data_IF_456091338280
#
_entry.id   IF_456091338280
#
_cell.length_a   1.000
_cell.length_b   1.000
_cell.length_c   1.000
_cell.angle_alpha   90.00
_cell.angle_beta   90.00
_cell.angle_gamma   90.00
#
_symmetry.space_group_name_H-M   'P 1'
#
loop_
_entity.id
_entity.type
_entity.pdbx_description
1 polymer ?
#
# COMPACT_ATOMS: atom_id res chain seq x y z
N UNK A 1 -2.98 -14.33 -24.97
CA UNK A 1 -3.92 -13.27 -24.02
C UNK A 1 -3.00 -12.12 -23.73
N UNK A 2 -4.14 -10.69 -24.21
CA UNK A 2 -3.72 -9.49 -23.37
C UNK A 2 -3.60 -9.56 -21.74
N UNK A 3 -3.06 -8.91 -21.53
CA UNK A 3 -3.45 -8.45 -19.75
C UNK A 3 -4.93 -7.82 -19.27
N UNK A 4 -5.54 -7.47 -20.29
CA UNK A 4 -7.26 -6.88 -19.82
C UNK A 4 -7.89 -8.51 -20.50
N UNK A 5 -7.32 -9.74 -21.18
CA UNK A 5 -8.17 -10.75 -21.11
C UNK A 5 -7.85 -11.93 -19.40
N UNK A 6 -6.52 -11.77 -19.37
CA UNK A 6 -6.50 -12.19 -17.92
C UNK A 6 -7.22 -11.63 -16.75
N UNK A 7 -7.14 -10.45 -16.79
CA UNK A 7 -7.51 -9.44 -15.97
C UNK A 7 -9.45 -10.22 -15.76
N UNK A 8 -9.98 -9.74 -17.29
CA UNK A 8 -10.91 -10.39 -17.03
C UNK A 8 -11.40 -11.79 -16.58
N UNK A 9 -10.78 -12.66 -17.06
CA UNK A 9 -10.79 -14.08 -16.57
C UNK A 9 -10.79 -14.60 -14.63
N UNK A 10 -9.94 -13.49 -14.49
CA UNK A 10 -9.68 -13.87 -13.03
C UNK A 10 -11.06 -13.18 -11.55
N UNK A 11 -11.70 -12.66 -12.71
CA UNK A 11 -12.69 -11.62 -12.34
C UNK A 11 -14.39 -12.70 -12.31
N UNK A 12 -14.05 -13.38 -13.59
CA UNK A 12 -15.07 -14.61 -13.74
C UNK A 12 -14.78 -15.14 -13.26
N UNK A 13 -13.90 -16.06 -12.53
CA UNK A 13 -13.64 -17.27 -11.60
C UNK A 13 -14.28 -16.86 -10.73
N UNK A 14 -14.02 -15.64 -9.43
CA UNK A 14 -14.33 -14.86 -8.78
C UNK A 14 -15.85 -15.08 -8.26
N UNK A 15 -16.11 -14.53 -9.58
CA UNK A 15 -18.10 -14.17 -9.26
C UNK A 15 -18.59 -16.35 -9.29
N UNK A 16 -18.28 -16.45 -9.87
CA UNK A 16 -18.15 -17.93 -10.03
C UNK A 16 -18.26 -18.77 -9.06
N UNK A 17 -17.50 -18.18 -8.01
CA UNK A 17 -16.77 -19.32 -6.95
C UNK A 17 -17.97 -18.13 -5.81
N UNK A 18 -17.97 -17.10 -5.66
CA UNK A 18 -18.70 -16.02 -4.98
C UNK A 18 -20.72 -16.72 -5.32
N UNK A 19 -20.97 -17.11 -6.30
CA UNK A 19 -22.34 -17.70 -6.52
C UNK A 19 -22.19 -19.09 -6.29
N UNK A 20 -21.37 -19.96 -6.63
CA UNK A 20 -21.10 -21.29 -5.55
C UNK A 20 -20.88 -21.60 -4.49
N UNK A 21 -20.76 -20.22 -3.40
CA UNK A 21 -20.51 -20.06 -1.94
C UNK A 21 -21.82 -20.12 -1.50
N UNK A 22 -22.66 -19.46 -2.17
CA UNK A 22 -24.11 -18.98 -1.96
C UNK A 22 -24.91 -20.10 -2.12
N UNK A 23 -24.83 -20.79 -3.24
CA UNK A 23 -25.33 -21.98 -3.54
C UNK A 23 -25.46 -22.86 -3.43
N UNK A 24 -24.01 -23.02 -2.42
CA UNK A 24 -24.05 -24.26 -1.92
C UNK A 24 -24.50 -24.59 -0.33
N UNK A 25 -24.80 -25.72 -0.49
CA UNK A 25 -25.23 -26.25 1.73
C UNK A 25 -24.65 -26.55 2.42
N UNK A 26 -23.28 -25.30 2.86
CA UNK A 26 -22.63 -24.89 3.71
C UNK A 26 -22.68 -24.38 4.96
N UNK A 27 -22.36 -25.03 6.18
CA UNK A 27 -22.03 -24.44 7.22
C UNK A 27 -22.30 -22.70 7.19
N UNK A 28 -22.99 -22.17 8.13
CA UNK A 28 -22.88 -20.34 7.90
C UNK A 28 -22.25 -19.94 7.96
N UNK A 29 -21.24 -20.28 8.83
CA UNK A 29 -19.74 -19.26 9.28
C UNK A 29 -19.04 -20.14 8.60
N UNK A 30 -18.64 -21.38 7.28
CA UNK A 30 -17.88 -21.44 6.37
C UNK A 30 -17.84 -20.74 4.98
N UNK A 31 -19.34 -20.27 4.86
CA UNK A 31 -20.16 -19.33 3.98
C UNK A 31 -19.42 -17.77 3.94
N UNK A 32 -19.66 -17.35 5.28
CA UNK A 32 -19.40 -16.25 6.20
C UNK A 32 -17.88 -16.14 5.40
N UNK A 33 -17.00 -17.14 6.05
CA UNK A 33 -15.55 -16.70 5.97
C UNK A 33 -15.37 -17.13 4.52
N UNK A 34 -16.06 -17.51 3.53
CA UNK A 34 -15.17 -17.45 2.31
C UNK A 34 -16.10 -15.87 1.28
N UNK A 35 -16.92 -15.40 1.85
CA UNK A 35 -17.55 -14.14 1.36
C UNK A 35 -16.53 -13.50 1.81
N UNK A 36 -16.28 -13.17 3.11
CA UNK A 36 -15.46 -12.40 3.70
C UNK A 36 -13.80 -12.34 3.08
N UNK A 37 -13.45 -13.31 2.47
CA UNK A 37 -11.49 -13.79 1.83
C UNK A 37 -12.09 -13.70 0.45
N UNK A 38 -13.30 -13.62 -0.47
CA UNK A 38 -13.93 -13.26 -1.55
C UNK A 38 -13.57 -11.61 -1.34
N UNK A 39 -14.25 -11.06 -0.63
CA UNK A 39 -14.53 -9.68 -0.62
C UNK A 39 -12.44 -9.06 -0.39
N UNK A 40 -11.97 -9.90 0.14
CA UNK A 40 -10.83 -9.25 0.33
C UNK A 40 -9.39 -9.21 -1.16
N UNK A 41 -10.07 -10.57 -1.79
CA UNK A 41 -9.53 -10.58 -3.03
C UNK A 41 -10.01 -10.07 -4.07
N UNK A 42 -11.21 -9.47 -4.04
CA UNK A 42 -11.95 -8.78 -5.08
C UNK A 42 -11.52 -6.86 -4.55
N UNK A 43 -10.96 -6.64 -3.02
CA UNK A 43 -10.12 -5.20 -3.13
C UNK A 43 -8.69 -5.43 -3.24
N UNK A 44 -8.09 -6.65 -3.21
CA UNK A 44 -6.61 -6.62 -3.57
C UNK A 44 -6.70 -6.38 -5.33
N UNK A 45 -7.11 -6.81 -5.83
CA UNK A 45 -7.53 -7.05 -7.64
C UNK A 45 -8.21 -5.43 -8.28
N UNK A 46 -9.02 -4.89 -7.49
CA UNK A 46 -9.49 -3.81 -7.30
C UNK A 46 -8.20 -2.31 -6.94
N UNK A 47 -7.56 -2.89 -6.37
CA UNK A 47 -6.64 -2.05 -5.75
C UNK A 47 -5.22 -1.81 -6.89
N UNK A 48 -5.67 -0.77 -7.88
CA UNK A 48 -3.91 -0.33 -8.37
C UNK A 48 -3.96 0.22 -7.13
N UNK A 49 -2.95 -0.33 -6.82
CA UNK A 49 -1.93 0.14 -5.62
C UNK A 49 -0.78 0.79 -6.30
N UNK A 50 -1.59 2.23 -5.77
CA UNK A 50 -0.07 3.55 -6.46
C UNK A 50 0.57 3.92 -4.91
N UNK A 51 2.11 3.94 -5.55
CA UNK A 51 2.76 4.29 -4.35
C UNK A 51 2.65 5.40 -4.24
N UNK A 52 3.51 6.39 -3.51
CA UNK A 52 3.72 7.68 -3.77
C UNK A 52 5.00 7.53 -2.42
N UNK A 53 6.35 7.92 -2.99
CA UNK A 53 7.16 8.22 -2.38
C UNK A 53 7.74 9.16 -2.10
N UNK A 54 7.85 9.90 -1.13
CA UNK A 54 8.39 11.36 -0.43
C UNK A 54 10.25 10.88 -0.50
N UNK A 55 11.17 11.67 -1.54
CA UNK A 55 12.45 12.02 -1.31
C UNK A 55 12.95 13.44 -0.93
N UNK A 56 13.94 13.34 -0.48
CA UNK A 56 15.16 15.10 -0.35
C UNK A 56 15.82 14.83 0.81
N UNK A 57 16.24 15.82 1.31
CA UNK A 57 17.34 16.36 2.07
C UNK A 57 17.03 16.25 3.59
N UNK A 58 17.64 15.76 4.82
CA UNK A 58 17.09 16.02 5.99
C UNK A 58 16.85 17.05 6.10
N UNK A 59 15.80 17.46 7.61
CA UNK A 59 14.84 18.51 7.29
C UNK A 59 13.99 18.93 6.64
N UNK A 60 13.80 18.46 5.63
CA UNK A 60 13.19 18.67 4.45
C UNK A 60 11.47 18.69 4.26
N UNK A 61 10.94 18.11 5.65
CA UNK A 61 9.51 18.32 5.92
C UNK A 61 8.87 17.25 5.76
N UNK A 62 9.57 16.16 4.78
CA UNK A 62 8.85 14.61 3.86
C UNK A 62 7.95 13.77 4.97
N UNK A 63 8.38 14.01 5.96
CA UNK A 63 7.25 13.07 6.85
C UNK A 63 6.02 13.72 7.10
N UNK A 64 6.49 15.19 8.11
CA UNK A 64 5.19 16.17 7.97
C UNK A 64 4.14 16.52 6.68
N UNK A 65 5.11 16.31 5.70
CA UNK A 65 3.75 16.36 4.12
C UNK A 65 2.94 15.37 3.95
N UNK A 66 3.74 13.98 4.21
CA UNK A 66 2.80 12.88 4.05
C UNK A 66 1.94 12.59 5.48
N UNK A 67 1.92 12.94 6.81
CA UNK A 67 1.08 12.99 7.60
C UNK A 67 -0.17 13.65 6.78
N UNK A 68 0.34 15.33 6.52
CA UNK A 68 -1.09 15.66 6.00
C UNK A 68 -1.39 15.33 5.05
N UNK A 69 -1.04 14.48 4.23
CA UNK A 69 -1.68 13.67 2.98
C UNK A 69 -2.58 12.48 3.61
N UNK A 70 -1.83 11.56 4.88
CA UNK A 70 -2.72 10.60 5.55
C UNK A 70 -3.98 11.29 6.43
N UNK A 71 -3.85 12.49 6.57
CA UNK A 71 -4.91 13.09 7.42
C UNK A 71 -4.83 12.76 8.92
N UNK A 72 -3.78 12.45 9.39
CA UNK A 72 -3.61 11.44 10.90
C UNK A 72 -1.45 11.99 10.59
N UNK A 73 -0.99 12.13 12.37
CA UNK A 73 0.21 12.18 12.56
C UNK A 73 0.58 10.76 12.98
N UNK A 74 1.29 9.96 11.62
CA UNK A 74 1.49 8.48 11.81
C UNK A 74 2.90 8.62 11.80
N UNK A 75 3.55 9.59 11.49
CA UNK A 75 5.24 9.46 11.09
C UNK A 75 5.45 10.26 11.55
N UNK A 76 6.88 9.91 12.44
CA UNK A 76 7.40 10.99 13.47
C UNK A 76 8.51 12.57 12.80
N UNK A 77 8.02 12.93 13.24
CA UNK A 77 8.45 14.86 12.98
C UNK A 77 9.18 15.12 14.12
N UNK A 78 10.83 15.81 14.02
CA UNK A 78 11.53 16.66 14.53
C UNK A 78 12.12 17.72 13.83
N UNK A 79 11.68 18.88 14.38
CA UNK A 79 12.13 20.50 14.04
C UNK A 79 14.25 20.12 13.54
N UNK A 80 14.58 19.69 14.74
CA UNK A 80 16.19 18.94 14.20
C UNK A 80 16.33 17.62 12.78
N UNK A 81 15.42 17.42 12.33
CA UNK A 81 15.77 16.38 11.51
C UNK A 81 15.99 14.93 11.85
N UNK A 82 16.04 13.75 11.03
CA UNK A 82 16.74 12.46 11.12
C UNK A 82 15.78 11.62 12.10
N UNK A 83 14.31 12.09 11.37
CA UNK A 83 13.25 11.22 12.39
C UNK A 83 13.21 9.79 11.38
N UNK A 84 13.42 9.94 9.87
CA UNK A 84 12.77 8.75 9.26
C UNK A 84 14.21 8.14 8.93
N UNK A 85 14.30 7.24 9.85
CA UNK A 85 15.92 6.49 9.29
C UNK A 85 15.67 5.10 8.87
N UNK A 86 14.30 4.62 8.26
CA UNK A 86 14.14 3.48 7.69
C UNK A 86 12.95 4.19 6.69
N UNK A 87 12.94 3.55 5.77
CA UNK A 87 11.37 3.72 5.15
C UNK A 87 10.43 3.12 5.77
N UNK A 88 9.24 3.97 5.56
CA UNK A 88 8.18 3.59 6.70
C UNK A 88 7.09 3.89 5.18
N UNK A 89 6.24 2.88 5.39
CA UNK A 89 5.28 2.83 4.26
C UNK A 89 3.85 2.93 5.39
N UNK A 90 2.91 4.07 5.18
CA UNK A 90 1.70 4.31 5.52
C UNK A 90 0.76 4.41 4.38
N UNK A 91 -1.22 3.87 4.75
CA UNK A 91 -1.97 4.12 3.66
C UNK A 91 -2.65 5.16 3.87
N UNK A 92 -3.14 5.96 2.55
CA UNK A 92 -3.58 6.61 2.72
C UNK A 92 -5.33 6.47 2.84
N UNK A 93 -5.34 6.63 4.34
CA UNK A 93 -6.33 6.64 4.55
C UNK A 93 -8.40 6.66 4.06
N UNK A 94 -8.63 8.12 3.18
CA UNK A 94 -9.07 8.38 2.10
C UNK A 94 -9.13 8.44 0.47
N UNK A 95 -8.13 7.35 0.39
CA UNK A 95 -7.98 6.78 -0.77
C UNK A 95 -7.31 5.33 -1.19
N UNK A 96 -8.43 4.65 -1.23
CA UNK A 96 -7.84 3.19 -1.67
C UNK A 96 -7.13 2.66 -2.06
N UNK A 97 -5.73 2.04 -2.08
CA UNK A 97 -5.20 1.35 -2.54
C UNK A 97 -4.19 2.20 -3.12
N UNK A 98 -3.96 3.39 -2.31
CA UNK A 98 -2.50 4.80 -2.15
C UNK A 98 -2.25 4.25 -1.36
N UNK A 99 -0.80 4.28 -1.25
CA UNK A 99 0.50 3.92 -0.34
C UNK A 99 1.10 5.71 -0.23
N UNK A 100 1.56 5.61 1.12
CA UNK A 100 2.58 7.22 1.53
C UNK A 100 4.08 6.38 1.77
N UNK A 101 4.79 6.58 1.17
CA UNK A 101 6.24 6.12 1.66
C UNK A 101 7.25 6.96 1.78
N UNK A 102 7.36 7.12 3.05
CA UNK A 102 8.46 8.02 3.73
C UNK A 102 10.12 7.44 3.35
N UNK A 103 11.31 8.23 2.98
CA UNK A 103 12.38 7.30 3.19
C UNK A 103 13.42 8.49 3.85
N UNK A 104 14.30 8.10 4.37
CA UNK A 104 15.41 8.64 4.50
C UNK A 104 15.93 9.99 3.91
N UNK A 105 16.29 10.36 4.31
CA UNK A 105 17.11 12.06 3.82
C UNK A 105 18.14 12.07 2.88
N UNK A 106 18.32 12.29 1.66
CA UNK A 106 19.33 11.99 1.02
C UNK A 106 20.89 12.94 1.51
N UNK A 107 20.68 13.58 3.02
CA UNK A 107 22.17 13.52 3.23
C UNK A 107 23.02 12.90 4.62
N UNK A 108 21.56 12.22 4.59
CA UNK A 108 21.90 10.74 5.72
C UNK A 108 22.85 9.47 5.11
N UNK A 109 22.62 10.02 3.44
CA UNK A 109 23.89 8.53 2.78
C UNK A 109 25.10 9.07 2.55
N UNK A 110 25.51 9.25 3.80
CA UNK A 110 27.20 9.22 3.85
C UNK A 110 27.52 7.63 3.77
N UNK A 111 27.39 7.26 2.39
CA UNK A 111 28.31 6.01 1.72
C UNK A 111 27.51 4.68 2.26
N UNK A 112 26.30 4.41 2.48
CA UNK A 112 26.19 2.77 3.40
C UNK A 112 24.91 2.37 2.76
N UNK A 113 24.35 0.97 2.87
CA UNK A 113 22.89 0.58 2.08
C UNK A 113 21.91 1.62 2.27
N UNK A 114 21.39 2.74 3.20
CA UNK A 114 20.65 3.72 3.08
C UNK A 114 20.38 4.18 1.68
N UNK A 115 21.37 4.73 1.01
CA UNK A 115 21.94 5.44 -0.04
C UNK A 115 20.77 4.17 -1.95
N UNK A 116 21.06 2.98 -1.23
CA UNK A 116 20.36 2.40 -2.26
C UNK A 116 19.29 2.32 -1.83
N UNK A 117 18.57 2.21 -1.01
CA UNK A 117 17.14 2.33 -0.35
C UNK A 117 16.40 3.20 -0.76
N UNK A 118 17.05 4.67 -0.60
CA UNK A 118 16.40 5.73 -0.96
C UNK A 118 16.58 5.53 -2.52
N UNK A 119 17.17 5.47 -3.05
CA UNK A 119 16.92 5.03 -4.89
C UNK A 119 16.09 4.07 -5.50
N UNK A 120 16.15 2.76 -4.99
CA UNK A 120 15.45 1.69 -5.29
C UNK A 120 13.93 1.75 -5.00
N UNK A 121 13.00 2.86 -3.73
CA UNK A 121 12.41 3.24 -3.66
C UNK A 121 11.75 4.15 -4.53
N UNK A 122 12.64 5.06 -5.29
CA UNK A 122 12.62 5.93 -6.76
C UNK A 122 12.17 5.29 -7.70
N UNK A 123 12.60 3.92 -8.27
CA UNK A 123 12.30 2.93 -9.58
C UNK A 123 10.56 2.40 -9.43
#
# INVERSE_FOLDING_TARGET
>A
MSEKEKTREIWRHIDETADYARSADLEPEFQKAIEENIAKLKEKISAENLEIVAFGTVSGCKSSVLNVLAGDDRLATDVRGGTTVKTIEIPWTDRSGVSLVDTPGLGEADGGIHGRTAREAAR
#
